data_IF_191036968286
#
_entry.id   IF_191036968286
#
_cell.length_a   1.000
_cell.length_b   1.000
_cell.length_c   1.000
_cell.angle_alpha   90.00
_cell.angle_beta   90.00
_cell.angle_gamma   90.00
#
_symmetry.space_group_name_H-M   'P 1'
#
loop_
_entity.id
_entity.type
_entity.pdbx_description
1 polymer ?
#
# COMPACT_ATOMS: atom_id res chain seq x y z
N UNK A 1 24.69 -7.07 31.80
CA UNK A 1 23.73 -6.91 30.85
C UNK A 1 22.35 -6.13 31.24
N UNK A 2 21.64 -5.83 30.91
CA UNK A 2 20.41 -4.90 31.18
C UNK A 2 19.37 -6.41 31.34
N UNK A 3 18.31 -6.65 32.02
CA UNK A 3 17.76 -7.50 31.20
C UNK A 3 16.53 -7.10 30.85
N UNK A 4 16.54 -7.89 30.10
CA UNK A 4 15.08 -7.71 28.43
C UNK A 4 13.49 -7.60 28.78
N UNK A 5 13.17 -6.78 28.57
CA UNK A 5 11.85 -6.49 28.49
C UNK A 5 10.80 -7.94 27.97
N UNK A 6 10.19 -8.76 28.11
CA UNK A 6 9.11 -9.96 27.92
C UNK A 6 8.39 -9.17 26.89
N UNK A 7 8.47 -9.89 25.57
CA UNK A 7 6.97 -9.24 24.32
C UNK A 7 6.29 -10.63 24.39
N UNK A 8 4.60 -10.40 24.82
CA UNK A 8 3.65 -10.79 24.49
C UNK A 8 2.83 -10.40 23.53
N UNK A 9 2.54 -11.27 22.10
CA UNK A 9 1.25 -10.80 21.17
C UNK A 9 0.33 -11.27 20.96
N UNK A 10 -0.77 -10.58 21.58
CA UNK A 10 -2.13 -10.58 21.48
C UNK A 10 -2.91 -10.48 20.17
N UNK A 11 -2.72 -9.57 19.76
CA UNK A 11 -3.32 -9.71 17.99
C UNK A 11 -2.40 -9.63 17.08
N UNK A 12 -2.21 -10.04 16.16
CA UNK A 12 -1.80 -10.35 15.10
C UNK A 12 -2.46 -10.60 13.56
N UNK A 13 -2.65 -9.30 12.74
CA UNK A 13 -4.10 -9.95 12.30
C UNK A 13 -3.64 -9.21 11.05
N UNK A 14 -4.40 -8.56 9.66
CA UNK A 14 -4.48 -7.29 8.80
C UNK A 14 -4.30 -6.10 9.00
N UNK A 15 -5.23 -6.36 10.40
CA UNK A 15 -5.65 -4.16 10.89
C UNK A 15 -4.74 -4.32 12.20
N UNK A 16 -4.30 -4.70 13.01
CA UNK A 16 -4.28 -4.90 14.10
C UNK A 16 -2.70 -5.69 14.66
N UNK A 17 -1.58 -4.97 14.89
CA UNK A 17 -0.70 -6.07 15.63
C UNK A 17 -0.72 -5.13 17.71
N UNK A 18 -0.92 -6.26 18.24
CA UNK A 18 -1.15 -5.04 19.64
C UNK A 18 -0.50 -6.69 20.57
N UNK A 19 1.05 -5.93 20.72
CA UNK A 19 1.65 -6.44 21.24
C UNK A 19 1.90 -6.06 23.13
N UNK A 20 2.14 -7.02 24.16
CA UNK A 20 1.51 -6.64 25.37
C UNK A 20 3.01 -6.80 25.76
N UNK A 21 3.81 -5.58 26.27
CA UNK A 21 5.31 -5.48 26.78
C UNK A 21 5.36 -5.68 28.25
N UNK A 22 6.47 -6.35 29.15
CA UNK A 22 6.35 -6.83 30.26
C UNK A 22 7.67 -6.72 31.14
N UNK A 23 7.85 -5.91 31.68
CA UNK A 23 9.18 -5.15 32.36
C UNK A 23 9.05 -5.81 33.90
N UNK A 24 10.42 -6.23 34.08
CA UNK A 24 10.83 -6.57 35.50
C UNK A 24 11.56 -4.85 36.16
N UNK A 25 11.98 -4.35 37.03
CA UNK A 25 12.48 -2.92 37.22
C UNK A 25 14.20 -3.20 36.98
N UNK A 26 14.39 -2.04 35.41
CA UNK A 26 15.19 -1.58 35.00
C UNK A 26 15.62 -2.54 33.78
N UNK A 27 14.81 -3.62 33.22
CA UNK A 27 14.25 -3.91 31.97
C UNK A 27 13.99 -3.61 31.08
N UNK A 28 14.57 -3.40 29.55
CA UNK A 28 14.60 -2.76 28.47
C UNK A 28 14.02 -3.33 27.67
N UNK A 29 13.77 -2.99 26.53
CA UNK A 29 13.53 -3.09 24.96
C UNK A 29 14.48 -3.40 23.90
N UNK A 30 15.36 -2.67 24.56
CA UNK A 30 16.81 -2.50 22.74
C UNK A 30 16.18 -1.79 21.98
N UNK A 31 17.10 -0.60 21.56
CA UNK A 31 16.79 0.02 20.59
C UNK A 31 15.54 -0.25 19.30
N UNK A 32 14.93 0.08 19.08
CA UNK A 32 13.91 0.24 17.71
C UNK A 32 13.53 1.39 17.18
N UNK A 33 12.83 1.03 16.13
CA UNK A 33 12.05 2.12 15.41
C UNK A 33 10.82 1.58 15.31
N UNK A 34 9.47 2.37 15.21
CA UNK A 34 7.80 2.05 15.07
C UNK A 34 8.15 1.94 13.40
N UNK A 35 7.66 1.08 12.54
CA UNK A 35 7.07 1.09 11.35
C UNK A 35 5.76 1.67 11.25
N UNK A 36 5.02 1.90 12.47
CA UNK A 36 3.40 1.81 11.96
C UNK A 36 3.34 3.28 12.88
N UNK A 37 2.32 3.88 12.88
CA UNK A 37 1.12 4.40 13.53
C UNK A 37 1.01 3.49 15.06
N UNK A 38 0.70 4.08 16.14
CA UNK A 38 0.52 3.02 17.20
C UNK A 38 0.10 3.59 18.81
N UNK A 39 -0.67 2.62 19.27
CA UNK A 39 -1.49 3.36 20.78
C UNK A 39 -0.75 2.58 21.68
N UNK A 40 -0.52 3.17 22.88
CA UNK A 40 0.20 2.65 23.95
C UNK A 40 -1.14 2.78 25.21
N UNK A 41 -1.55 1.90 25.81
CA UNK A 41 -2.21 1.47 26.60
C UNK A 41 -1.66 0.95 28.02
N UNK A 42 -1.42 1.54 29.11
CA UNK A 42 -0.95 1.23 30.21
C UNK A 42 -1.42 0.47 30.75
N UNK A 43 -0.98 -0.64 31.15
CA UNK A 43 -1.61 -2.15 31.99
C UNK A 43 -1.39 -1.46 33.49
N UNK A 44 -0.26 -1.11 33.76
CA UNK A 44 -0.21 -0.60 35.16
C UNK A 44 0.59 0.85 35.67
N UNK A 45 0.59 1.29 36.51
CA UNK A 45 1.54 3.00 36.85
C UNK A 45 2.36 2.49 37.05
N UNK A 46 3.50 3.21 36.34
CA UNK A 46 5.12 3.19 36.23
C UNK A 46 5.44 4.76 35.50
N UNK A 47 7.36 4.32 35.77
CA UNK A 47 8.01 5.78 34.78
C UNK A 47 8.09 4.87 34.14
N UNK A 48 8.41 5.36 32.32
CA UNK A 48 9.74 5.25 31.57
C UNK A 48 10.64 5.74 31.80
N UNK A 49 11.98 5.43 31.26
CA UNK A 49 12.91 5.93 30.48
C UNK A 49 12.73 5.83 29.71
N UNK A 50 13.33 6.75 28.56
CA UNK A 50 13.71 6.38 27.02
C UNK A 50 14.82 7.15 26.68
N UNK A 51 15.93 6.46 26.31
CA UNK A 51 17.02 6.83 24.96
C UNK A 51 16.74 7.50 23.94
N UNK A 52 17.29 8.38 23.13
CA UNK A 52 16.63 8.99 22.06
C UNK A 52 18.22 9.19 21.12
N UNK A 53 18.09 8.93 20.03
CA UNK A 53 19.00 8.80 18.86
C UNK A 53 20.36 9.93 18.90
N UNK A 54 19.58 10.92 19.66
CA UNK A 54 20.71 12.41 19.78
C UNK A 54 21.33 12.10 20.89
N UNK A 55 21.04 10.99 22.15
CA UNK A 55 22.10 10.57 23.09
C UNK A 55 21.48 11.19 24.10
N UNK A 56 19.95 11.78 23.94
CA UNK A 56 19.32 12.53 25.09
C UNK A 56 18.66 11.05 25.95
N UNK A 57 18.38 11.53 26.90
CA UNK A 57 17.50 10.90 27.74
C UNK A 57 16.47 11.81 27.91
N UNK A 58 15.00 10.75 28.29
CA UNK A 58 13.75 11.56 28.85
C UNK A 58 12.65 10.40 29.87
N UNK A 59 12.25 11.14 30.45
CA UNK A 59 11.17 10.29 31.27
C UNK A 59 9.63 10.72 31.16
N UNK A 60 8.96 9.54 31.06
CA UNK A 60 7.56 9.38 30.77
C UNK A 60 6.94 8.72 31.90
N UNK A 61 5.62 9.66 32.52
CA UNK A 61 4.82 8.57 33.24
C UNK A 61 3.76 7.59 32.53
N UNK A 62 3.70 6.26 32.92
CA UNK A 62 2.43 5.53 32.60
C UNK A 62 1.42 5.35 33.91
N UNK A 63 0.30 6.32 33.38
CA UNK A 63 -1.11 6.21 34.17
C UNK A 63 -1.98 5.25 33.60
N UNK A 64 -1.98 4.13 34.60
CA UNK A 64 -2.85 2.73 34.25
C UNK A 64 -4.47 3.24 33.43
N UNK A 65 -4.50 2.83 32.28
CA UNK A 65 -5.77 2.86 31.46
C UNK A 65 -5.71 4.67 30.83
N UNK A 66 -4.75 5.17 30.75
CA UNK A 66 -4.89 6.22 30.29
C UNK A 66 -3.67 6.39 28.69
N UNK A 67 -4.62 5.82 27.72
CA UNK A 67 -4.24 5.67 26.65
C UNK A 67 -3.30 7.10 25.87
N UNK A 68 -2.32 6.74 25.53
CA UNK A 68 -1.49 8.06 24.32
C UNK A 68 -0.94 7.53 22.43
N UNK A 69 -0.93 8.17 22.13
CA UNK A 69 -0.51 7.87 20.15
C UNK A 69 0.79 8.32 19.97
N UNK A 70 1.12 7.59 19.22
CA UNK A 70 2.84 8.48 18.26
C UNK A 70 2.67 7.82 17.04
N UNK A 71 3.39 8.63 16.14
CA UNK A 71 3.77 8.19 14.71
C UNK A 71 4.48 7.46 14.71
N UNK A 72 4.73 6.50 12.78
CA UNK A 72 5.56 6.20 12.58
C UNK A 72 6.73 7.26 12.94
N UNK A 73 8.38 5.80 12.88
CA UNK A 73 9.36 6.51 12.41
C UNK A 73 9.92 7.40 14.22
N UNK A 74 9.28 7.11 15.01
CA UNK A 74 10.18 7.10 16.20
C UNK A 74 11.10 6.15 16.92
N UNK A 75 11.70 6.65 16.97
CA UNK A 75 13.10 5.60 17.12
C UNK A 75 13.83 5.71 18.95
N UNK A 76 13.65 4.57 19.63
CA UNK A 76 14.15 4.82 20.95
C UNK A 76 14.39 3.63 21.98
N UNK A 77 15.33 3.30 22.85
CA UNK A 77 14.80 2.13 23.91
C UNK A 77 14.70 2.76 25.20
N UNK A 78 13.45 1.82 25.70
CA UNK A 78 12.41 2.04 26.80
C UNK A 78 13.35 1.01 27.66
N UNK A 79 13.16 1.61 28.78
CA UNK A 79 13.76 1.29 29.98
C UNK A 79 12.54 1.55 30.97
N UNK A 80 12.15 0.41 31.78
CA UNK A 80 11.66 0.69 32.96
C UNK A 80 12.24 1.24 34.55
N UNK A 81 12.32 2.78 34.76
CA UNK A 81 13.02 3.37 35.17
C UNK A 81 12.39 3.52 36.63
N UNK A 82 11.51 2.42 37.04
CA UNK A 82 10.90 2.35 38.37
C UNK A 82 11.44 1.04 39.30
N UNK A 83 10.79 1.15 40.28
CA UNK A 83 10.88 0.05 41.10
C UNK A 83 10.01 -1.33 40.97
N UNK A 84 9.20 -0.69 40.43
CA UNK A 84 8.05 -2.25 40.53
C UNK A 84 7.98 -2.40 39.04
N UNK A 85 6.82 -3.73 38.54
CA UNK A 85 6.58 -3.97 37.60
C UNK A 85 5.62 -3.14 36.85
N UNK A 86 6.20 -3.25 35.21
CA UNK A 86 5.98 -2.38 34.44
C UNK A 86 5.37 -3.04 33.17
N UNK A 87 4.12 -2.94 32.73
CA UNK A 87 3.04 -3.55 31.70
C UNK A 87 2.43 -2.14 30.61
N UNK A 88 2.27 -2.76 29.38
CA UNK A 88 1.30 -1.86 28.61
C UNK A 88 1.42 -2.77 27.47
N UNK A 89 0.15 -2.05 26.81
CA UNK A 89 -0.02 -2.73 25.37
C UNK A 89 0.42 -1.58 24.31
N UNK A 90 0.98 -2.56 23.04
CA UNK A 90 1.47 -1.56 22.01
C UNK A 90 0.07 -2.26 21.28
N UNK A 91 -0.20 -1.00 20.69
CA UNK A 91 -1.23 -1.39 19.56
C UNK A 91 -0.74 -0.71 17.81
N UNK A 92 0.06 -1.84 17.27
CA UNK A 92 0.04 -0.58 15.78
C UNK A 92 -1.11 -0.65 14.81
N UNK A 93 -1.41 -0.06 13.85
CA UNK A 93 -2.23 0.02 12.88
C UNK A 93 -1.45 -0.60 11.79
N UNK A 94 -1.37 -1.70 11.48
CA UNK A 94 -0.47 -2.61 10.68
C UNK A 94 -1.53 -2.40 8.81
N UNK A 95 -2.90 -2.22 9.18
CA UNK A 95 -3.61 -2.10 7.85
C UNK A 95 -3.42 -0.69 7.05
N UNK A 96 -3.30 -1.90 5.70
CA UNK A 96 -4.10 -0.95 4.43
C UNK A 96 -4.64 -2.44 3.26
N UNK A 97 -5.59 -3.22 3.70
CA UNK A 97 -6.19 -4.41 3.17
C UNK A 97 -6.56 -3.85 2.10
N UNK A 98 -7.64 -2.75 1.80
CA UNK A 98 -7.99 -2.09 0.30
C UNK A 98 -6.66 -1.82 -0.26
N UNK A 99 -6.10 -1.46 0.01
CA UNK A 99 -4.53 -1.03 -0.72
C UNK A 99 -4.04 -2.29 -1.34
N UNK A 100 -4.11 -3.28 -0.79
CA UNK A 100 -3.37 -4.77 -0.92
C UNK A 100 -4.29 -5.67 -1.79
N UNK A 101 -6.03 -5.29 -1.61
CA UNK A 101 -6.73 -6.19 -2.78
C UNK A 101 -7.11 -5.48 -4.26
N UNK A 102 -6.33 -3.92 -3.82
CA UNK A 102 -6.12 -3.29 -5.28
C UNK A 102 -5.05 -3.64 -6.28
N UNK A 103 -4.26 -3.31 -5.31
CA UNK A 103 -2.91 -3.84 -5.63
C UNK A 103 -2.98 -5.08 -6.44
N UNK A 104 -3.57 -6.68 -5.57
CA UNK A 104 -3.73 -7.31 -6.13
C UNK A 104 -4.37 -7.65 -7.47
N UNK A 105 -5.60 -6.50 -7.85
CA UNK A 105 -6.72 -6.29 -8.94
C UNK A 105 -5.55 -5.69 -10.12
N UNK A 106 -4.75 -4.59 -9.66
CA UNK A 106 -3.85 -4.19 -10.91
C UNK A 106 -2.71 -5.34 -11.17
N UNK A 107 -2.43 -5.98 -10.77
CA UNK A 107 -1.27 -7.31 -11.03
C UNK A 107 -2.41 -8.07 -11.58
N UNK A 108 -3.46 -8.83 -11.42
CA UNK A 108 -4.37 -9.59 -12.58
C UNK A 108 -4.23 -8.87 -13.64
N UNK A 109 -5.00 -7.47 -13.70
CA UNK A 109 -5.41 -6.88 -14.72
C UNK A 109 -3.86 -6.61 -15.82
N UNK A 110 -2.58 -6.41 -15.36
CA UNK A 110 -1.86 -6.59 -16.16
C UNK A 110 -1.48 -7.89 -16.64
N UNK A 111 -1.88 -8.70 -15.78
CA UNK A 111 -1.47 -10.10 -16.89
C UNK A 111 -2.27 -10.62 -17.77
N UNK A 112 -3.59 -10.29 -17.58
CA UNK A 112 -4.88 -10.14 -18.84
C UNK A 112 -4.64 -9.23 -19.37
N UNK A 113 -3.82 -7.93 -19.62
CA UNK A 113 -3.74 -7.60 -20.91
C UNK A 113 -2.48 -8.38 -21.59
N UNK A 114 -1.07 -8.84 -20.85
CA UNK A 114 -0.10 -9.36 -21.74
C UNK A 114 -0.93 -11.16 -22.18
N UNK A 115 -2.09 -11.76 -21.56
CA UNK A 115 -2.78 -13.01 -22.11
C UNK A 115 -3.49 -12.48 -23.39
N UNK A 116 -3.92 -11.09 -23.69
CA UNK A 116 -5.49 -11.07 -24.57
C UNK A 116 -6.78 -11.28 -23.78
N UNK A 117 -6.83 -11.43 -21.92
CA UNK A 117 -7.80 -12.07 -22.10
C UNK A 117 -9.07 -10.89 -21.36
N UNK A 118 -9.65 -10.44 -22.48
CA UNK A 118 -10.78 -9.29 -22.72
C UNK A 118 -11.51 -9.77 -21.46
N UNK A 119 -12.03 -10.92 -21.15
CA UNK A 119 -12.95 -11.40 -20.11
C UNK A 119 -11.98 -11.23 -18.42
N UNK A 120 -10.77 -11.44 -18.21
CA UNK A 120 -10.44 -10.87 -17.14
C UNK A 120 -10.22 -9.94 -16.80
N UNK A 121 -9.49 -8.79 -17.65
CA UNK A 121 -9.86 -7.35 -18.12
C UNK A 121 -10.94 -6.94 -17.12
N UNK A 122 -12.09 -7.72 -18.07
CA UNK A 122 -13.31 -6.75 -17.58
C UNK A 122 -13.95 -7.20 -16.14
N UNK A 123 -13.14 -8.19 -15.83
CA UNK A 123 -13.40 -8.77 -14.66
C UNK A 123 -12.64 -7.86 -13.29
N UNK A 124 -11.50 -7.23 -13.48
CA UNK A 124 -11.28 -6.27 -12.81
C UNK A 124 -11.97 -4.69 -12.80
N UNK A 125 -13.10 -4.87 -13.39
CA UNK A 125 -13.36 -2.99 -14.08
C UNK A 125 -15.05 -3.23 -13.13
N UNK A 126 -14.74 -1.96 -12.82
CA UNK A 126 -16.59 -2.09 -12.12
C UNK A 126 -17.82 -1.70 -13.14
N UNK A 127 -18.70 -1.79 -12.58
CA UNK A 127 -19.94 -1.58 -13.30
C UNK A 127 -20.17 -0.23 -14.24
N UNK A 128 -19.77 0.68 -13.23
CA UNK A 128 -20.07 2.17 -14.06
C UNK A 128 -18.82 2.81 -14.73
N UNK A 129 -17.47 1.79 -15.32
CA UNK A 129 -16.58 1.88 -15.31
C UNK A 129 -16.07 3.31 -16.32
N UNK A 130 -15.00 3.43 -16.61
CA UNK A 130 -14.43 4.85 -17.70
C UNK A 130 -13.25 3.95 -18.06
N UNK A 131 -12.66 4.31 -19.48
CA UNK A 131 -11.29 3.90 -20.12
C UNK A 131 -11.25 4.92 -20.80
N UNK A 132 -10.38 6.13 -20.63
CA UNK A 132 -9.72 6.75 -21.51
C UNK A 132 -8.20 6.56 -21.75
N UNK A 133 -8.40 6.79 -23.16
CA UNK A 133 -6.91 6.25 -24.22
C UNK A 133 -6.53 7.36 -24.19
N UNK A 134 -4.92 6.90 -23.79
CA UNK A 134 -3.92 7.69 -24.54
C UNK A 134 -4.10 8.50 -25.93
N UNK A 135 -4.57 8.26 -26.58
CA UNK A 135 -5.03 8.70 -27.97
C UNK A 135 -6.53 8.91 -28.23
N UNK A 136 -6.50 10.18 -28.57
CA UNK A 136 -8.19 10.56 -28.96
C UNK A 136 -8.36 11.81 -29.47
N UNK A 137 -9.33 12.11 -30.02
CA UNK A 137 -9.61 13.65 -30.64
C UNK A 137 -9.84 14.55 -29.37
N UNK A 138 -9.59 14.33 -28.38
CA UNK A 138 -9.86 15.66 -26.85
C UNK A 138 -8.47 15.22 -25.95
N UNK A 139 -8.25 16.21 -25.23
CA UNK A 139 -7.26 16.33 -24.35
C UNK A 139 -7.42 14.99 -23.90
N UNK A 140 -8.26 14.70 -23.05
CA UNK A 140 -8.84 13.76 -22.65
C UNK A 140 -8.48 12.32 -23.25
N UNK A 141 -7.88 12.05 -24.46
CA UNK A 141 -7.55 11.07 -25.27
C UNK A 141 -9.74 10.84 -25.79
N UNK A 142 -9.88 9.47 -26.17
CA UNK A 142 -10.68 9.06 -26.11
C UNK A 142 -11.61 8.15 -24.84
N UNK A 143 -12.82 8.64 -24.84
CA UNK A 143 -13.31 8.33 -23.35
C UNK A 143 -14.52 7.21 -23.31
N UNK A 144 -14.31 6.08 -23.23
CA UNK A 144 -15.39 5.03 -22.66
C UNK A 144 -15.87 4.99 -21.87
N UNK A 145 -17.51 4.82 -21.83
CA UNK A 145 -18.13 5.04 -20.27
C UNK A 145 -19.17 3.46 -20.43
N UNK A 146 -19.06 2.91 -19.75
CA UNK A 146 -19.76 1.81 -19.27
C UNK A 146 -19.15 -0.13 -19.33
N UNK A 147 -19.26 -0.52 -18.94
CA UNK A 147 -18.58 -2.19 -19.23
C UNK A 147 -18.38 -2.13 -20.81
N UNK A 148 -19.51 -2.44 -21.51
CA UNK A 148 -19.81 -2.50 -23.28
C UNK A 148 -18.59 -1.32 -24.10
N UNK A 149 -18.84 -0.80 -23.69
CA UNK A 149 -17.67 0.68 -24.20
C UNK A 149 -16.48 0.22 -24.03
N UNK A 150 -16.12 -0.06 -22.81
CA UNK A 150 -14.81 -0.54 -22.02
C UNK A 150 -14.30 -2.02 -23.03
N UNK A 151 -14.98 -2.46 -22.74
CA UNK A 151 -14.74 -4.00 -23.75
C UNK A 151 -14.67 -4.36 -24.65
N UNK A 152 -15.48 -3.09 -25.74
CA UNK A 152 -14.91 -2.84 -27.18
C UNK A 152 -13.81 -2.35 -27.34
N UNK A 153 -13.23 -1.55 -26.22
CA UNK A 153 -12.37 -0.66 -26.84
C UNK A 153 -10.98 -1.63 -26.03
N UNK A 154 -11.23 -1.81 -25.19
CA UNK A 154 -10.11 -3.04 -25.39
C UNK A 154 -9.76 -4.27 -26.21
N UNK A 155 -10.72 -5.29 -26.96
CA UNK A 155 -10.95 -5.63 -27.66
C UNK A 155 -10.04 -5.24 -29.43
N UNK A 156 -10.36 -3.74 -29.24
CA UNK A 156 -10.31 -2.99 -30.67
C UNK A 156 -8.64 -2.68 -30.17
N UNK A 157 -7.88 -2.79 -29.21
CA UNK A 157 -6.81 -2.34 -28.79
C UNK A 157 -5.94 -3.66 -28.81
N UNK A 158 -6.57 -4.75 -29.12
CA UNK A 158 -6.21 -6.12 -29.32
C UNK A 158 -6.33 -6.45 -30.91
N UNK A 159 -7.03 -6.23 -31.19
CA UNK A 159 -7.29 -6.07 -32.74
C UNK A 159 -6.13 -5.32 -33.98
N UNK A 160 -5.95 -4.34 -33.05
CA UNK A 160 -4.87 -3.29 -33.76
C UNK A 160 -3.36 -3.85 -33.76
N UNK A 161 -3.06 -4.58 -32.97
CA UNK A 161 -1.71 -5.47 -33.00
C UNK A 161 -1.91 -7.02 -33.31
N UNK A 162 -0.67 -7.08 -34.23
CA UNK A 162 -0.26 -8.23 -34.61
C UNK A 162 0.80 -9.09 -33.23
N UNK A 163 1.46 -8.55 -32.64
CA UNK A 163 1.84 -8.69 -31.12
C UNK A 163 1.54 -7.61 -30.18
N UNK A 164 1.66 -7.72 -28.67
CA UNK A 164 1.32 -6.76 -28.04
C UNK A 164 2.26 -7.60 -26.53
N UNK A 165 3.23 -6.73 -26.09
CA UNK A 165 3.79 -6.80 -24.42
C UNK A 165 3.70 -5.73 -24.07
N UNK A 166 3.21 -5.89 -22.62
CA UNK A 166 3.03 -5.14 -21.65
C UNK A 166 4.16 -5.32 -20.14
N UNK A 167 5.57 -4.91 -20.50
CA UNK A 167 6.64 -5.17 -19.71
C UNK A 167 6.92 -4.17 -18.56
N UNK A 168 7.52 -4.68 -17.81
CA UNK A 168 8.23 -3.19 -16.31
C UNK A 168 7.20 -2.83 -15.81
N UNK A 169 6.19 -3.54 -15.82
CA UNK A 169 4.75 -3.44 -14.50
C UNK A 169 5.54 -3.06 -13.70
N UNK A 170 5.18 -1.27 -12.63
CA UNK A 170 4.88 -1.83 -11.74
C UNK A 170 3.71 -0.80 -11.03
N UNK A 171 3.51 -1.17 -9.78
CA UNK A 171 1.61 -0.56 -9.31
C UNK A 171 2.10 -0.20 -7.99
N UNK A 172 1.44 1.06 -7.81
CA UNK A 172 1.19 1.54 -6.34
C UNK A 172 0.23 2.04 -6.23
N UNK A 173 -0.42 1.91 -4.64
CA UNK A 173 -1.22 2.43 -4.44
C UNK A 173 -1.62 3.54 -3.41
N UNK A 174 -2.65 4.58 -3.30
CA UNK A 174 -2.54 5.77 -2.21
C UNK A 174 -3.68 5.97 -2.25
N UNK A 175 -4.56 5.35 -1.45
CA UNK A 175 -6.20 5.62 -0.74
C UNK A 175 -6.80 4.67 -2.34
N UNK A 176 -7.45 5.57 -2.86
CA UNK A 176 -8.22 5.11 -3.83
C UNK A 176 -7.78 5.18 -5.65
N UNK A 177 -6.65 5.70 -5.12
CA UNK A 177 -5.95 5.82 -6.61
C UNK A 177 -4.85 5.21 -7.00
N UNK A 178 -4.72 4.56 -7.89
CA UNK A 178 -4.13 3.64 -8.57
C UNK A 178 -2.79 3.92 -9.56
N UNK A 179 -1.32 4.12 -9.70
CA UNK A 179 -0.55 4.17 -10.69
C UNK A 179 0.04 2.88 -11.04
N UNK A 180 -0.66 2.59 -12.58
CA UNK A 180 1.00 1.32 -13.04
C UNK A 180 1.54 1.99 -13.79
N UNK A 181 2.80 2.12 -13.74
CA UNK A 181 3.56 2.33 -14.80
C UNK A 181 4.07 1.02 -15.98
N UNK A 182 4.52 1.11 -17.33
CA UNK A 182 4.43 0.01 -17.90
C UNK A 182 5.74 0.42 -19.10
N UNK A 183 6.41 -0.80 -19.85
CA UNK A 183 6.68 -0.63 -20.76
C UNK A 183 5.71 -1.22 -22.27
N UNK A 184 5.16 -0.45 -23.23
CA UNK A 184 4.81 -1.62 -24.19
C UNK A 184 5.51 -1.82 -25.55
N UNK A 185 5.19 -2.84 -25.45
CA UNK A 185 6.66 -3.40 -27.06
C UNK A 185 5.26 -4.39 -27.88
N UNK A 186 5.09 -4.01 -29.25
CA UNK A 186 4.37 -4.28 -29.86
C UNK A 186 4.43 -4.13 -31.44
N UNK A 187 4.15 -4.92 -32.63
CA UNK A 187 3.84 -4.64 -33.54
C UNK A 187 2.47 -4.44 -34.10
N UNK A 188 2.45 -3.37 -34.96
CA UNK A 188 0.82 -3.19 -35.45
C UNK A 188 0.41 -4.18 -36.60
N UNK A 189 -0.50 -4.15 -37.49
CA UNK A 189 -0.98 -5.18 -38.18
C UNK A 189 -0.79 -4.74 -39.57
N UNK A 190 -0.23 -3.27 -39.95
CA UNK A 190 0.67 -3.13 -40.85
C UNK A 190 2.16 -3.25 -40.81
N UNK A 191 2.70 -4.00 -39.83
CA UNK A 191 4.09 -4.81 -39.48
C UNK A 191 5.13 -3.55 -39.00
N UNK A 192 4.39 -2.01 -38.01
CA UNK A 192 5.09 -1.22 -37.68
C UNK A 192 5.37 -1.65 -36.11
N UNK A 193 6.89 -1.52 -36.06
CA UNK A 193 7.41 -1.99 -34.65
C UNK A 193 6.74 -0.55 -33.55
N UNK A 194 6.58 -0.78 -32.34
CA UNK A 194 6.08 0.30 -31.16
C UNK A 194 6.47 -0.10 -29.80
N UNK A 195 7.83 0.44 -29.40
CA UNK A 195 8.39 0.67 -28.44
C UNK A 195 8.09 2.11 -27.33
N UNK A 196 7.13 2.05 -26.15
CA UNK A 196 7.01 2.76 -25.57
C UNK A 196 6.68 2.69 -24.08
N UNK A 197 7.38 3.78 -23.20
CA UNK A 197 6.98 3.73 -21.97
C UNK A 197 5.73 4.41 -21.61
N UNK A 198 4.79 4.02 -21.01
CA UNK A 198 3.97 4.88 -19.96
C UNK A 198 3.22 4.54 -18.90
N UNK A 199 2.40 5.17 -18.17
CA UNK A 199 1.40 4.65 -17.42
C UNK A 199 -0.06 5.00 -17.05
N UNK A 200 -1.10 4.39 -16.33
CA UNK A 200 -2.13 4.36 -16.09
C UNK A 200 -2.26 5.01 -14.69
N UNK A 201 -3.02 6.24 -15.03
CA UNK A 201 -3.62 6.74 -12.94
C UNK A 201 -5.14 6.01 -13.17
N UNK A 202 -5.65 5.18 -12.04
CA UNK A 202 -6.96 4.47 -12.24
C UNK A 202 -7.46 5.09 -10.53
N UNK A 203 -8.74 5.03 -10.88
CA UNK A 203 -9.28 4.88 -9.66
C UNK A 203 -10.10 3.51 -9.19
N UNK A 204 -10.36 3.69 -7.84
CA UNK A 204 -11.19 2.31 -7.46
C UNK A 204 -12.46 2.21 -7.16
N UNK A 205 -13.90 1.89 -7.35
CA UNK A 205 -14.77 1.56 -6.67
C UNK A 205 -14.76 -0.07 -6.03
N UNK A 206 -14.47 0.26 -4.38
CA UNK A 206 -14.12 -0.82 -3.53
C UNK A 206 -12.92 -1.42 -4.12
N UNK A 207 -13.19 -2.40 -4.53
CA UNK A 207 -11.63 -3.46 -4.69
C UNK A 207 -11.12 -3.15 -6.36
N UNK A 208 -12.40 -2.50 -7.30
CA UNK A 208 -12.44 -2.61 -8.91
C UNK A 208 -12.07 -1.91 -9.16
N UNK A 209 -11.51 -1.45 -11.02
CA UNK A 209 -11.36 -0.24 -11.58
C UNK A 209 -12.65 0.02 -11.85
N UNK A 210 -12.79 1.57 -11.32
CA UNK A 210 -13.49 2.49 -11.85
C UNK A 210 -12.92 3.25 -12.82
N UNK A 211 -11.78 4.13 -12.85
CA UNK A 211 -11.20 4.59 -13.73
C UNK A 211 -10.38 4.57 -14.64
N UNK A 212 -9.85 3.97 -15.76
CA UNK A 212 -8.45 3.98 -16.02
C UNK A 212 -8.43 4.90 -17.02
N UNK A 213 -7.10 5.70 -16.77
CA UNK A 213 -6.57 6.92 -17.60
C UNK A 213 -5.42 6.72 -17.64
N UNK A 214 -5.14 6.48 -19.17
CA UNK A 214 -4.01 6.26 -19.85
C UNK A 214 -3.07 7.01 -20.68
N UNK A 215 -1.96 6.90 -20.03
CA UNK A 215 -0.76 8.18 -20.87
C UNK A 215 0.49 7.60 -21.59
N UNK A 216 1.06 7.98 -22.62
CA UNK A 216 2.16 7.32 -23.10
C UNK A 216 3.10 8.35 -23.65
N UNK A 217 4.47 8.69 -23.33
CA UNK A 217 5.90 9.21 -23.97
C UNK A 217 5.48 9.44 -25.71
N UNK A 218 5.03 10.68 -25.40
CA UNK A 218 5.55 10.86 -26.98
C UNK A 218 6.77 11.02 -27.38
N UNK A 219 7.38 10.28 -28.60
CA UNK A 219 8.13 10.09 -29.41
C UNK A 219 8.77 11.02 -30.56
N UNK A 220 9.66 11.93 -30.91
CA UNK A 220 9.62 12.27 -31.71
C UNK A 220 9.64 11.46 -33.40
#
# INVERSE_FOLDING_TARGET
MAAQAESVTHIDDDRFKVTEWRFAPGAETGWHVHGHDYVIVPLTDGTLELSHPDGSTSTAPLLQGVPYSRRTGVSHNVVNGGDGYLAFLEIEVVDDAPVRRRLATLERFADAWNAGDVDALMACMADGCEFLSALGPTPEGTRHVGRDAVRAAYEAIFAAYSSAAWTEVRHSISGDIGLSTWRFVGTDREGRDVDVHGCDVLTFAGDLIAVKDSYRKARP
#
